data_IF_290491926091
#
_entry.id   IF_290491926091
#
_cell.length_a   1.000
_cell.length_b   1.000
_cell.length_c   1.000
_cell.angle_alpha   90.00
_cell.angle_beta   90.00
_cell.angle_gamma   90.00
#
_symmetry.space_group_name_H-M   'P 1'
#
loop_
_entity.id
_entity.type
_entity.pdbx_description
1 polymer ?
#
# COMPACT_ATOMS: atom_id res chain seq x y z
N UNK A 1 13.73 -6.58 2.32
CA UNK A 1 11.92 -7.14 1.56
C UNK A 1 11.89 -8.60 1.03
N UNK A 2 12.58 -8.72 1.35
CA UNK A 2 12.33 -10.32 0.09
C UNK A 2 11.72 -11.01 0.58
N UNK A 3 10.98 -11.35 1.97
CA UNK A 3 10.62 -12.04 2.65
C UNK A 3 9.04 -11.65 2.36
N UNK A 4 9.03 -10.89 2.85
CA UNK A 4 7.45 -10.26 1.88
C UNK A 4 7.07 -10.49 0.58
N UNK A 5 8.12 -9.82 -0.35
CA UNK A 5 7.92 -9.96 -1.96
C UNK A 5 8.27 -11.21 -2.10
N UNK A 6 8.84 -12.17 -1.75
CA UNK A 6 9.04 -13.77 -2.17
C UNK A 6 8.05 -14.53 -1.98
N UNK A 7 7.62 -14.42 -0.44
CA UNK A 7 6.77 -15.20 0.74
C UNK A 7 5.47 -14.67 0.63
N UNK A 8 5.05 -13.58 0.71
CA UNK A 8 4.02 -13.22 0.90
C UNK A 8 3.19 -12.64 0.12
N UNK A 9 3.48 -11.57 -0.69
CA UNK A 9 2.38 -11.06 -1.80
C UNK A 9 2.18 -11.96 -2.62
N UNK A 10 2.98 -12.88 -3.09
CA UNK A 10 2.09 -13.99 -4.07
C UNK A 10 1.04 -14.62 -3.07
N UNK A 11 0.91 -15.05 -2.14
CA UNK A 11 0.05 -15.82 -1.45
C UNK A 11 -1.20 -14.82 -0.80
N UNK A 12 -1.30 -13.67 -0.99
CA UNK A 12 -2.26 -12.57 -0.43
C UNK A 12 -3.26 -12.38 -1.93
N UNK A 13 -4.06 -12.42 -1.82
CA UNK A 13 -5.49 -11.72 -3.06
C UNK A 13 -5.01 -9.79 -3.20
N UNK A 14 -4.71 -9.26 -2.13
CA UNK A 14 -4.51 -7.53 -2.23
C UNK A 14 -4.16 -7.39 -0.46
N UNK A 15 -3.00 -6.89 -0.80
CA UNK A 15 -1.78 -5.68 0.47
C UNK A 15 -1.92 -4.33 0.47
N UNK A 16 -2.41 -3.67 1.38
CA UNK A 16 -2.38 -2.16 1.67
C UNK A 16 -1.61 -1.78 2.57
N UNK A 17 -0.51 -1.36 2.66
CA UNK A 17 0.24 0.08 3.18
C UNK A 17 0.12 1.01 3.21
N UNK A 18 -0.61 1.35 4.39
CA UNK A 18 -1.52 2.37 4.90
C UNK A 18 -0.36 3.09 5.85
N UNK A 19 0.18 4.06 5.36
CA UNK A 19 1.08 5.40 5.94
C UNK A 19 0.15 6.27 7.41
N UNK A 20 0.46 6.39 8.51
CA UNK A 20 -0.52 7.90 8.77
C UNK A 20 0.86 8.74 9.29
N UNK A 21 1.36 10.13 8.48
CA UNK A 21 1.92 10.90 8.34
C UNK A 21 2.12 12.34 7.61
N UNK A 22 1.89 13.13 8.77
CA UNK A 22 1.67 14.58 8.11
C UNK A 22 3.17 14.95 7.60
N UNK A 23 4.13 14.58 7.31
CA UNK A 23 5.60 15.07 7.41
C UNK A 23 6.20 14.13 6.28
N UNK A 24 7.90 14.00 6.31
CA UNK A 24 8.58 13.32 5.75
C UNK A 24 8.57 11.79 5.62
N UNK A 25 8.82 11.29 4.15
CA UNK A 25 8.82 9.20 4.18
C UNK A 25 9.44 9.29 5.55
N UNK A 26 8.79 7.91 6.35
CA UNK A 26 9.58 7.11 7.06
C UNK A 26 10.32 5.96 5.85
N UNK A 27 11.59 5.04 6.82
CA UNK A 27 12.47 4.38 6.24
C UNK A 27 11.47 2.80 5.75
N UNK A 28 9.75 2.78 6.40
CA UNK A 28 9.38 1.64 5.42
C UNK A 28 8.62 2.05 4.15
N UNK A 29 8.03 3.45 4.18
CA UNK A 29 7.63 3.70 3.28
C UNK A 29 9.02 3.82 2.29
N UNK A 30 9.90 4.27 1.78
CA UNK A 30 11.01 3.92 1.36
C UNK A 30 11.76 2.51 0.59
N UNK A 31 11.35 1.57 1.98
CA UNK A 31 11.73 0.55 1.63
C UNK A 31 10.75 -0.56 1.17
N UNK A 32 9.20 -0.18 0.99
CA UNK A 32 8.12 -0.41 0.41
C UNK A 32 7.93 0.03 -1.07
N UNK A 33 8.15 1.36 -1.03
CA UNK A 33 7.90 2.58 -2.43
C UNK A 33 8.44 1.60 -3.98
N UNK A 34 9.23 0.45 -4.09
CA UNK A 34 9.89 -0.55 -5.48
C UNK A 34 8.70 -1.09 -5.56
N UNK A 35 7.93 -1.83 -4.55
CA UNK A 35 7.14 -3.24 -4.85
C UNK A 35 6.16 -3.06 -5.73
N UNK A 36 5.12 -2.06 -5.34
CA UNK A 36 4.05 -1.72 -6.25
C UNK A 36 4.27 -1.81 -7.94
N UNK A 37 6.01 -1.48 -8.07
CA UNK A 37 6.20 -1.54 -9.85
C UNK A 37 6.28 -3.13 -9.97
N UNK A 38 6.73 -4.41 -9.20
CA UNK A 38 6.45 -5.35 -9.56
C UNK A 38 5.12 -6.18 -9.03
N UNK A 39 3.96 -6.04 -8.03
CA UNK A 39 2.91 -6.14 -7.46
C UNK A 39 1.85 -5.51 -7.88
N UNK A 40 1.66 -4.51 -8.84
CA UNK A 40 0.73 -3.58 -8.76
C UNK A 40 -0.91 -3.54 -8.79
N UNK A 41 -1.34 -5.13 -8.82
CA UNK A 41 -2.35 -5.69 -8.66
C UNK A 41 -2.53 -5.88 -7.54
N UNK A 42 -1.90 -6.72 -6.84
CA UNK A 42 -1.49 -7.03 -5.62
C UNK A 42 -1.01 -6.56 -4.56
N UNK A 43 -0.16 -5.44 -4.64
CA UNK A 43 0.32 -4.62 -3.77
C UNK A 43 -0.08 -3.00 -4.10
N UNK A 44 -0.78 -2.30 -2.82
CA UNK A 44 -0.95 -0.84 -2.71
C UNK A 44 -0.57 0.08 -1.66
N UNK A 45 0.24 1.07 -2.12
CA UNK A 45 0.53 1.99 -1.01
C UNK A 45 0.02 3.30 -1.05
N UNK A 46 -0.65 3.65 0.20
CA UNK A 46 -1.41 5.08 0.72
C UNK A 46 -0.93 5.95 1.88
N UNK A 47 -0.97 7.15 1.90
CA UNK A 47 -0.56 7.75 3.10
C UNK A 47 -1.83 9.02 3.46
N UNK A 48 -2.03 8.55 4.79
CA UNK A 48 -3.14 9.32 4.80
C UNK A 48 -2.65 10.68 5.93
N UNK A 49 -2.73 11.81 5.64
CA UNK A 49 -2.09 13.03 6.74
C UNK A 49 -2.95 13.67 7.74
N UNK A 50 -4.23 13.30 7.25
CA UNK A 50 -5.59 13.96 8.26
C UNK A 50 -6.90 12.62 8.02
N UNK A 51 -6.80 13.07 9.11
CA UNK A 51 -8.40 12.25 9.53
C UNK A 51 -9.29 12.05 8.50
N UNK A 52 -9.71 13.48 7.87
CA UNK A 52 -10.81 13.54 6.45
C UNK A 52 -10.00 12.37 5.16
N UNK A 53 -8.76 12.14 5.27
CA UNK A 53 -8.16 11.37 4.27
C UNK A 53 -8.21 9.49 4.23
N UNK A 54 -9.01 9.34 5.41
CA UNK A 54 -9.24 7.98 5.90
C UNK A 54 -10.22 7.31 5.10
N UNK A 55 -11.33 8.20 4.78
CA UNK A 55 -12.00 7.61 4.17
C UNK A 55 -12.20 7.34 2.26
N UNK A 56 -11.26 8.48 1.59
CA UNK A 56 -11.43 8.25 0.78
C UNK A 56 -10.18 7.35 0.21
N UNK A 57 -9.07 7.21 1.14
CA UNK A 57 -7.93 6.37 0.71
C UNK A 57 -8.66 5.33 0.79
N UNK A 58 -9.31 4.59 1.75
CA UNK A 58 -9.86 3.12 2.02
C UNK A 58 -10.87 3.04 1.08
N UNK A 59 -11.82 4.00 0.50
CA UNK A 59 -12.61 3.88 -0.56
C UNK A 59 -11.36 3.41 -1.98
N UNK A 60 -10.48 3.99 -2.24
CA UNK A 60 -9.68 4.04 -3.18
C UNK A 60 -9.09 2.37 -2.96
N UNK A 61 -8.21 2.15 -2.15
CA UNK A 61 -7.99 1.23 -1.69
C UNK A 61 -8.54 -0.19 -2.17
N UNK A 62 -10.01 -0.27 -1.41
CA UNK A 62 -11.04 -1.19 -1.45
C UNK A 62 -12.30 -1.57 -2.87
N UNK A 63 -12.39 -0.29 -3.23
CA UNK A 63 -13.54 0.05 -4.59
C UNK A 63 -12.88 -1.50 -4.80
N UNK A 64 -14.28 -1.53 -5.99
CA UNK A 64 -14.43 -2.65 -6.67
C UNK A 64 -13.51 -2.37 -8.34
N UNK A 65 -12.26 -2.95 -8.61
CA UNK A 65 -11.35 -2.85 -9.75
C UNK A 65 -12.32 -3.48 -10.91
N UNK A 66 -12.59 -2.91 -11.80
CA UNK A 66 -13.42 -3.33 -13.36
C UNK A 66 -12.36 -4.69 -13.46
N UNK A 67 -13.45 -5.66 -13.81
CA UNK A 67 -12.75 -6.65 -14.60
C UNK A 67 -12.31 -6.59 -16.02
#
# INVERSE_FOLDING_TARGET
HDLLVKSLVPLVQYFAYVEISSGRENELWQAYSPIPEQFSERFAMRRVKEPGDIYPVFRDLFERKQA
#
